data_IF_429955782263
#
_entry.id   IF_429955782263
#
_cell.length_a   1.000
_cell.length_b   1.000
_cell.length_c   1.000
_cell.angle_alpha   90.00
_cell.angle_beta   90.00
_cell.angle_gamma   90.00
#
_symmetry.space_group_name_H-M   'P 1'
#
loop_
_entity.id
_entity.type
_entity.pdbx_description
1 polymer ?
#
# COMPACT_ATOMS: atom_id res chain seq x y z
N UNK A 1 -31.65 -62.96 -18.21
CA UNK A 1 -31.61 -62.68 -19.26
C UNK A 1 -32.04 -61.19 -19.72
N UNK A 2 -30.69 -60.50 -20.48
CA UNK A 2 -30.69 -59.32 -21.42
C UNK A 2 -30.14 -58.20 -20.50
N UNK A 3 -29.14 -57.64 -20.03
CA UNK A 3 -28.46 -56.69 -20.62
C UNK A 3 -28.81 -55.08 -20.81
N UNK A 4 -28.39 -54.49 -19.93
CA UNK A 4 -27.28 -53.11 -20.08
C UNK A 4 -28.14 -52.35 -20.96
N UNK A 5 -27.77 -51.12 -20.31
CA UNK A 5 -27.40 -49.84 -20.94
C UNK A 5 -27.36 -48.92 -20.05
N UNK A 6 -25.64 -48.41 -20.08
CA UNK A 6 -25.23 -47.54 -19.32
C UNK A 6 -25.31 -46.21 -19.84
N UNK A 7 -25.35 -44.66 -18.67
CA UNK A 7 -26.04 -43.64 -18.89
C UNK A 7 -25.18 -42.80 -17.86
N UNK A 8 -23.32 -42.50 -17.65
CA UNK A 8 -22.79 -42.08 -17.17
C UNK A 8 -22.75 -39.98 -17.46
N UNK A 9 -23.71 -39.50 -16.96
CA UNK A 9 -24.03 -38.75 -16.97
C UNK A 9 -22.90 -37.83 -16.66
N UNK A 10 -21.98 -37.14 -16.71
CA UNK A 10 -21.00 -36.24 -16.55
C UNK A 10 -21.44 -34.87 -16.57
N UNK A 11 -21.28 -34.74 -15.49
CA UNK A 11 -22.05 -32.71 -15.41
C UNK A 11 -20.80 -32.26 -15.66
N UNK A 12 -19.89 -31.37 -16.46
CA UNK A 12 -19.01 -30.64 -16.70
C UNK A 12 -19.56 -28.99 -16.30
N UNK A 13 -19.81 -28.90 -15.16
CA UNK A 13 -19.46 -27.55 -14.87
C UNK A 13 -18.47 -26.71 -14.85
N UNK A 14 -18.58 -26.35 -16.18
CA UNK A 14 -17.91 -25.19 -16.85
C UNK A 14 -17.51 -23.83 -15.84
N UNK A 15 -17.09 -23.81 -14.58
CA UNK A 15 -16.80 -22.82 -14.53
C UNK A 15 -16.40 -21.42 -15.39
N UNK A 16 -17.11 -20.83 -15.62
CA UNK A 16 -16.87 -19.57 -16.56
C UNK A 16 -16.28 -18.92 -15.61
N UNK A 17 -15.09 -18.40 -15.59
CA UNK A 17 -14.93 -17.38 -14.90
C UNK A 17 -14.81 -16.07 -15.58
N UNK A 18 -16.19 -15.21 -15.62
CA UNK A 18 -16.55 -13.96 -16.04
C UNK A 18 -15.60 -12.81 -16.11
N UNK A 19 -14.87 -12.39 -16.95
CA UNK A 19 -13.91 -11.85 -16.96
C UNK A 19 -14.73 -10.17 -17.56
N UNK A 20 -14.76 -9.33 -15.66
CA UNK A 20 -15.12 -8.33 -15.81
C UNK A 20 -14.63 -6.84 -17.41
N UNK A 21 -15.31 -6.74 -17.99
CA UNK A 21 -15.39 -5.64 -19.16
C UNK A 21 -14.87 -4.44 -18.75
N UNK A 22 -14.05 -3.75 -19.49
CA UNK A 22 -13.45 -2.34 -19.00
C UNK A 22 -14.89 -1.67 -18.42
N UNK A 23 -15.69 -1.90 -19.28
CA UNK A 23 -17.14 -0.69 -18.92
C UNK A 23 -17.67 -1.13 -17.12
N UNK A 24 -17.61 -2.26 -16.83
CA UNK A 24 -18.12 -2.73 -15.64
C UNK A 24 -17.13 -1.80 -14.18
N UNK A 25 -15.49 -2.40 -14.90
CA UNK A 25 -14.26 -2.14 -14.07
C UNK A 25 -14.65 -0.29 -13.66
N UNK A 26 -15.09 0.06 -15.10
CA UNK A 26 -14.87 1.65 -14.73
C UNK A 26 -16.30 2.06 -13.91
N UNK A 27 -17.46 1.55 -13.79
CA UNK A 27 -18.55 1.70 -12.89
C UNK A 27 -18.22 1.82 -11.31
N UNK A 28 -17.00 0.91 -11.09
CA UNK A 28 -16.00 0.32 -9.98
C UNK A 28 -14.78 1.80 -9.68
N UNK A 29 -15.22 2.54 -11.09
CA UNK A 29 -13.83 4.04 -10.71
C UNK A 29 -13.92 4.73 -9.45
N UNK A 30 -12.67 4.63 -8.64
CA UNK A 30 -12.57 4.97 -7.37
C UNK A 30 -11.78 5.99 -7.82
N UNK A 31 -11.71 6.99 -6.73
CA UNK A 31 -10.26 7.98 -6.88
C UNK A 31 -9.85 7.75 -5.70
N UNK A 32 -8.38 7.92 -5.83
CA UNK A 32 -7.35 7.99 -4.06
C UNK A 32 -6.90 9.27 -4.07
N UNK A 33 -6.62 9.64 -2.53
CA UNK A 33 -5.38 10.44 -2.61
C UNK A 33 -4.33 10.25 -0.92
N UNK A 34 -3.44 10.17 -1.09
CA UNK A 34 -3.01 10.14 -0.07
C UNK A 34 -1.93 11.19 0.72
N UNK A 35 -2.57 11.15 2.13
CA UNK A 35 -2.31 12.38 2.92
C UNK A 35 -0.86 11.75 3.71
N UNK A 36 -0.36 12.73 4.45
CA UNK A 36 0.63 12.47 5.46
C UNK A 36 0.69 13.44 6.30
N UNK A 37 1.19 12.90 7.72
CA UNK A 37 1.32 14.38 8.68
C UNK A 37 2.07 13.07 9.61
N UNK A 38 1.94 13.54 10.90
CA UNK A 38 2.37 12.89 12.21
C UNK A 38 1.04 12.43 13.46
N UNK A 39 1.20 11.48 14.21
CA UNK A 39 0.28 11.67 14.97
C UNK A 39 0.66 11.01 16.67
N UNK A 40 0.20 11.91 17.61
CA UNK A 40 0.80 12.01 19.12
C UNK A 40 -0.26 10.95 19.75
N UNK A 41 0.36 10.10 20.44
CA UNK A 41 -0.51 8.81 20.92
C UNK A 41 0.09 8.46 22.62
N UNK A 42 -0.80 8.95 23.47
CA UNK A 42 -0.55 8.32 24.80
C UNK A 42 -0.24 7.31 25.21
N UNK A 43 0.19 7.04 26.68
CA UNK A 43 0.67 5.57 26.84
C UNK A 43 -0.66 4.65 27.13
N UNK A 44 -2.03 5.16 27.10
CA UNK A 44 -3.16 4.71 26.96
C UNK A 44 -3.86 4.13 25.67
N UNK A 45 -2.91 4.28 24.62
CA UNK A 45 -3.70 4.27 23.11
C UNK A 45 -4.06 5.29 22.77
N UNK A 46 -4.80 6.17 23.59
CA UNK A 46 -5.64 7.37 23.27
C UNK A 46 -4.64 8.60 22.06
N UNK A 47 -5.18 9.46 21.36
CA UNK A 47 -4.84 10.27 20.24
C UNK A 47 -4.33 11.70 21.03
N UNK A 48 -3.15 11.79 21.40
CA UNK A 48 -3.08 13.73 21.81
C UNK A 48 -3.23 14.57 21.29
N UNK A 49 -2.74 14.36 19.62
CA UNK A 49 -2.59 15.11 18.82
C UNK A 49 -2.11 14.87 17.71
N UNK A 50 -2.25 15.51 16.36
CA UNK A 50 -1.58 15.02 15.07
C UNK A 50 -1.63 16.23 14.21
N UNK A 51 -0.53 15.82 13.26
CA UNK A 51 -0.34 17.00 12.44
C UNK A 51 -0.71 16.82 10.93
N UNK A 52 -0.91 17.68 9.48
CA UNK A 52 -0.82 16.82 8.39
C UNK A 52 0.05 17.75 7.82
N UNK A 53 0.15 17.20 6.55
CA UNK A 53 1.81 17.80 5.76
C UNK A 53 0.96 18.56 4.88
N UNK A 54 1.18 19.90 4.43
CA UNK A 54 0.19 20.76 3.56
C UNK A 54 -0.78 20.60 3.55
N UNK A 55 -1.08 20.92 4.99
CA UNK A 55 -2.24 21.23 5.04
C UNK A 55 -3.57 21.82 4.07
N UNK A 56 -2.76 23.16 3.68
CA UNK A 56 -3.59 24.14 3.10
C UNK A 56 -3.38 23.74 1.37
N UNK A 57 -3.10 22.53 1.28
CA UNK A 57 -3.41 21.55 -0.41
C UNK A 57 -4.29 20.94 -0.23
N UNK A 58 -4.28 20.46 0.69
CA UNK A 58 -5.55 19.34 0.82
C UNK A 58 -7.46 20.28 0.19
N UNK A 59 -7.93 19.57 0.06
CA UNK A 59 -9.32 19.88 -0.09
C UNK A 59 -9.82 20.22 1.35
N UNK A 60 -10.94 20.57 1.81
CA UNK A 60 -11.69 21.19 2.83
C UNK A 60 -12.45 19.96 3.23
N UNK A 61 -12.93 19.32 2.53
CA UNK A 61 -13.61 18.11 3.14
C UNK A 61 -13.07 17.04 3.70
N UNK A 62 -11.61 16.78 2.54
CA UNK A 62 -10.49 15.93 3.50
C UNK A 62 -10.53 16.02 4.62
N UNK A 63 -9.56 17.25 4.68
CA UNK A 63 -9.37 17.89 6.17
C UNK A 63 -10.38 17.88 7.22
N UNK A 64 -12.07 18.15 6.96
CA UNK A 64 -12.90 18.18 8.22
C UNK A 64 -13.17 16.21 8.41
N UNK A 65 -12.91 15.40 7.23
CA UNK A 65 -13.09 14.04 7.84
C UNK A 65 -11.86 13.55 8.49
N UNK A 66 -10.64 14.06 8.10
CA UNK A 66 -9.94 13.38 9.15
C UNK A 66 -9.95 14.08 10.71
N UNK A 67 -10.33 15.81 10.77
CA UNK A 67 -10.55 15.92 12.06
C UNK A 67 -11.62 15.62 12.79
N UNK A 68 -12.25 14.92 12.33
CA UNK A 68 -13.76 14.22 12.76
C UNK A 68 -13.53 12.45 13.28
N UNK A 69 -12.43 11.77 12.22
CA UNK A 69 -12.08 10.74 12.47
C UNK A 69 -10.81 10.67 13.72
N UNK A 70 -9.48 10.95 13.24
CA UNK A 70 -8.52 10.82 13.99
C UNK A 70 -8.46 11.00 15.47
N UNK A 71 -8.91 12.26 16.17
CA UNK A 71 -8.91 12.37 17.81
C UNK A 71 -9.72 10.80 18.60
N UNK A 72 -10.67 10.29 17.64
CA UNK A 72 -11.29 9.59 18.13
C UNK A 72 -10.85 7.76 17.65
N UNK A 73 -9.52 7.89 17.37
CA UNK A 73 -8.72 6.60 17.06
C UNK A 73 -7.79 5.99 18.34
N UNK A 74 -8.02 4.24 18.55
CA UNK A 74 -7.33 3.63 19.80
C UNK A 74 -6.31 3.22 18.75
N UNK A 75 -5.17 3.41 20.02
CA UNK A 75 -4.20 2.38 19.62
C UNK A 75 -3.55 1.59 20.38
N UNK A 76 -3.31 0.22 20.47
CA UNK A 76 -1.69 -0.59 21.01
C UNK A 76 -0.68 -0.38 20.70
N UNK A 77 -0.02 -0.62 21.76
CA UNK A 77 1.80 -0.61 21.59
C UNK A 77 2.12 -1.87 21.67
N UNK A 78 3.18 -2.68 20.60
CA UNK A 78 3.86 -4.01 21.34
C UNK A 78 3.70 -3.77 22.56
N UNK A 79 4.83 -3.12 22.93
CA UNK A 79 5.62 -2.70 24.19
C UNK A 79 5.03 -1.86 24.83
N UNK A 80 4.83 -1.70 26.49
CA UNK A 80 3.80 -0.87 27.37
C UNK A 80 4.76 0.79 26.94
N UNK A 81 4.14 1.57 26.92
CA UNK A 81 4.68 2.90 26.68
C UNK A 81 4.48 3.34 28.40
N UNK A 82 5.27 4.40 28.50
CA UNK A 82 5.27 5.61 29.42
C UNK A 82 5.38 7.05 29.39
N UNK A 83 5.62 6.89 27.98
CA UNK A 83 5.32 8.41 27.34
C UNK A 83 4.69 8.46 26.40
N UNK A 84 4.24 9.67 25.52
CA UNK A 84 3.17 9.36 24.24
C UNK A 84 4.56 9.76 23.26
N UNK A 85 4.23 8.84 22.42
CA UNK A 85 4.96 8.34 21.13
C UNK A 85 4.46 9.06 20.35
N UNK A 86 5.39 9.64 19.67
CA UNK A 86 5.55 10.45 18.14
C UNK A 86 5.20 9.30 16.93
N UNK A 87 4.32 9.41 15.84
CA UNK A 87 4.82 8.60 14.72
C UNK A 87 4.67 9.75 13.53
N UNK A 88 5.09 8.99 12.59
CA UNK A 88 4.75 9.27 10.99
C UNK A 88 3.41 8.82 10.60
N UNK A 89 2.37 9.55 9.86
CA UNK A 89 1.12 8.77 9.90
C UNK A 89 0.61 8.76 8.66
N UNK A 90 0.31 7.67 7.28
CA UNK A 90 0.02 8.35 6.06
C UNK A 90 -1.14 7.42 5.82
N UNK A 91 -2.54 7.99 4.91
CA UNK A 91 -3.42 7.82 4.97
C UNK A 91 -3.75 7.48 3.57
N UNK A 92 -4.64 6.67 3.09
CA UNK A 92 -5.21 6.04 1.92
C UNK A 92 -6.42 6.92 1.94
N UNK A 93 -7.14 7.87 1.31
CA UNK A 93 -8.03 8.33 1.04
C UNK A 93 -9.13 8.04 -0.03
N UNK A 94 -10.23 7.37 -0.25
CA UNK A 94 -11.21 6.82 -1.58
C UNK A 94 -12.53 7.65 -1.80
N UNK A 95 -12.51 8.23 -2.58
CA UNK A 95 -13.53 8.33 -2.85
C UNK A 95 -14.52 7.58 -4.21
N UNK A 96 -15.44 7.22 -3.73
CA UNK A 96 -16.33 6.15 -4.59
C UNK A 96 -17.52 7.05 -5.24
N UNK A 97 -17.65 6.57 -6.22
CA UNK A 97 -19.18 6.93 -6.67
C UNK A 97 -20.18 6.47 -5.64
N UNK A 98 -21.13 6.98 -5.56
CA UNK A 98 -22.21 6.46 -4.83
C UNK A 98 -23.41 6.91 -5.99
N UNK A 99 -23.60 7.92 -6.81
CA UNK A 99 -24.25 8.38 -7.97
C UNK A 99 -23.88 9.14 -8.44
N UNK A 100 -24.49 9.68 -9.93
CA UNK A 100 -23.91 10.61 -10.92
C UNK A 100 -23.81 12.14 -10.15
N UNK A 101 -23.87 12.44 -9.13
CA UNK A 101 -23.63 13.77 -8.48
C UNK A 101 -22.62 13.50 -7.33
N UNK A 102 -23.11 12.61 -6.38
CA UNK A 102 -22.43 11.77 -5.19
C UNK A 102 -21.25 11.28 -5.22
N UNK A 103 -20.04 11.35 -4.47
CA UNK A 103 -19.49 10.54 -3.91
C UNK A 103 -19.09 10.60 -2.66
N UNK A 104 -18.72 9.31 -2.16
CA UNK A 104 -18.66 8.98 -0.59
C UNK A 104 -16.54 9.08 -0.03
N UNK A 105 -16.45 9.82 0.45
CA UNK A 105 -15.08 9.83 0.91
C UNK A 105 -14.97 9.12 1.96
N UNK A 106 -13.47 8.09 1.66
CA UNK A 106 -13.46 7.25 3.33
C UNK A 106 -12.44 7.25 3.81
N UNK A 107 -11.21 7.08 4.93
CA UNK A 107 -10.22 6.40 5.05
C UNK A 107 -10.16 4.84 4.55
N UNK A 108 -9.55 4.25 3.60
CA UNK A 108 -9.51 3.27 3.18
C UNK A 108 -8.02 2.24 3.80
N UNK A 109 -7.06 3.61 4.16
CA UNK A 109 -5.80 2.47 4.51
C UNK A 109 -5.32 3.44 5.56
N UNK A 110 -4.40 2.70 6.67
CA UNK A 110 -3.62 3.94 7.58
C UNK A 110 -2.18 3.16 7.98
N UNK A 111 -1.30 3.93 7.78
CA UNK A 111 0.12 3.26 8.06
C UNK A 111 0.46 3.89 9.39
N UNK A 112 1.64 3.47 10.16
CA UNK A 112 1.88 4.50 11.60
C UNK A 112 3.73 4.18 11.30
N UNK A 113 4.52 5.00 11.13
CA UNK A 113 5.64 4.01 11.22
C UNK A 113 6.45 5.47 12.02
N UNK A 114 7.81 5.14 12.88
CA UNK A 114 8.27 5.82 14.10
C UNK A 114 9.22 6.87 13.10
N UNK A 115 9.22 8.20 14.13
CA UNK A 115 9.62 9.64 13.65
C UNK A 115 11.31 9.13 12.95
N UNK A 116 12.15 9.24 11.84
CA UNK A 116 12.84 9.52 11.60
C UNK A 116 14.36 9.89 12.28
N UNK A 117 13.64 10.52 13.25
CA UNK A 117 14.70 11.42 14.00
C UNK A 117 15.61 10.73 14.77
N UNK A 118 16.27 9.22 14.84
CA UNK A 118 16.90 8.60 15.57
C UNK A 118 17.57 8.05 14.38
N UNK A 119 18.70 8.50 13.92
CA UNK A 119 19.68 7.73 12.72
C UNK A 119 20.04 6.42 13.67
N UNK A 120 20.09 5.76 12.63
CA UNK A 120 20.60 4.01 12.87
C UNK A 120 19.49 3.27 14.25
N UNK A 121 18.57 3.48 14.56
CA UNK A 121 17.10 3.18 15.09
C UNK A 121 16.56 1.96 14.05
N UNK A 122 16.36 2.46 12.95
CA UNK A 122 15.72 1.36 11.80
C UNK A 122 16.54 1.83 10.80
N UNK A 123 16.34 0.64 9.53
CA UNK A 123 16.76 0.86 8.19
C UNK A 123 16.78 1.93 7.24
N UNK A 124 17.71 2.46 6.81
CA UNK A 124 17.37 3.51 5.51
C UNK A 124 17.98 2.94 4.52
N UNK A 125 17.05 3.66 3.07
CA UNK A 125 18.18 3.21 2.10
C UNK A 125 19.78 3.80 2.43
N UNK A 126 20.59 2.78 1.42
CA UNK A 126 22.13 2.90 1.33
C UNK A 126 22.09 2.80 -0.25
N UNK A 127 21.71 2.31 -1.28
CA UNK A 127 21.54 2.23 -2.78
C UNK A 127 20.43 2.27 -3.03
N UNK A 128 19.24 2.58 -4.17
CA UNK A 128 18.09 2.63 -4.53
C UNK A 128 17.72 2.97 -5.99
N UNK A 129 18.55 2.13 -6.93
CA UNK A 129 18.42 2.33 -8.28
C UNK A 129 16.97 2.11 -9.06
N UNK A 130 16.90 2.99 -9.36
CA UNK A 130 15.25 3.10 -9.88
C UNK A 130 15.00 1.47 -10.73
N UNK A 131 13.96 0.97 -10.84
CA UNK A 131 13.72 -0.22 -11.70
C UNK A 131 13.27 1.01 -13.68
N UNK A 132 13.89 -0.07 -14.15
CA UNK A 132 13.50 -0.03 -15.21
C UNK A 132 12.15 -0.39 -15.90
N UNK A 133 11.41 0.87 -16.18
CA UNK A 133 10.48 0.91 -16.63
C UNK A 133 9.89 -0.54 -17.97
N UNK A 134 8.73 -1.41 -17.43
CA UNK A 134 8.97 -3.03 -18.72
C UNK A 134 8.05 -2.21 -19.45
N UNK A 135 8.77 -2.53 -20.86
CA UNK A 135 7.82 -2.15 -21.98
C UNK A 135 6.72 -2.54 -22.31
N UNK A 136 5.78 -3.46 -21.91
CA UNK A 136 4.53 -3.91 -22.26
C UNK A 136 3.87 -2.55 -21.62
N UNK A 137 4.25 -2.06 -20.21
CA UNK A 137 2.72 -1.40 -19.33
C UNK A 137 3.86 0.38 -20.14
N UNK A 138 4.87 0.17 -20.51
CA UNK A 138 5.50 1.60 -20.96
C UNK A 138 4.50 1.67 -22.67
N UNK A 139 4.75 0.61 -23.95
CA UNK A 139 4.07 0.80 -24.82
C UNK A 139 2.27 0.90 -24.60
N UNK A 140 1.75 0.44 -23.75
CA UNK A 140 0.58 0.30 -23.51
C UNK A 140 -0.22 1.61 -22.22
N UNK A 141 0.82 2.45 -22.18
CA UNK A 141 0.36 4.06 -21.47
C UNK A 141 0.06 3.34 -19.98
N UNK A 142 0.53 2.43 -19.51
CA UNK A 142 -0.11 1.91 -18.11
C UNK A 142 0.84 2.41 -17.07
N UNK A 143 0.13 3.16 -16.06
CA UNK A 143 0.89 3.75 -14.72
C UNK A 143 0.48 3.19 -13.78
N UNK A 144 1.26 3.01 -12.60
CA UNK A 144 0.37 2.09 -11.59
C UNK A 144 2.12 2.46 -10.31
N UNK A 145 1.58 1.73 -9.05
CA UNK A 145 2.55 1.85 -7.76
C UNK A 145 2.61 0.09 -7.38
N UNK A 146 3.18 -0.02 -7.50
CA UNK A 146 3.62 -1.49 -6.62
C UNK A 146 4.41 -1.57 -4.77
N UNK A 147 3.40 -1.96 -4.63
CA UNK A 147 3.51 -2.44 -2.88
C UNK A 147 4.55 -3.56 -2.90
N UNK A 148 6.08 -3.29 -2.64
CA UNK A 148 6.54 -4.69 -1.82
C UNK A 148 6.84 -4.50 -0.83
N UNK A 149 7.08 -5.93 -0.11
CA UNK A 149 7.41 -6.16 0.85
C UNK A 149 8.92 -6.73 0.21
N UNK A 150 10.14 -6.34 1.54
CA UNK A 150 11.50 -7.09 1.07
C UNK A 150 11.90 -7.20 2.33
N UNK A 151 12.41 -8.71 2.60
CA UNK A 151 13.49 -9.21 3.61
C UNK A 151 14.74 -8.86 3.39
N UNK A 152 15.20 -7.58 4.68
CA UNK A 152 16.18 -7.26 4.28
C UNK A 152 17.84 -7.95 5.65
N UNK A 153 18.45 -8.62 4.68
CA UNK A 153 19.48 -8.74 5.76
C UNK A 153 20.21 -7.82 6.49
N UNK A 154 21.55 -8.90 7.83
CA UNK A 154 22.01 -8.30 8.51
C UNK A 154 23.00 -7.61 7.69
N UNK A 155 23.54 -7.94 6.20
CA UNK A 155 24.38 -7.08 5.26
C UNK A 155 23.97 -5.93 4.94
N UNK A 156 22.40 -5.80 4.64
CA UNK A 156 21.60 -4.88 4.15
C UNK A 156 21.38 -5.22 2.89
N UNK A 157 21.63 -6.20 2.46
CA UNK A 157 20.97 -6.86 1.19
C UNK A 157 19.83 -7.14 1.53
N UNK A 158 19.00 -7.51 0.15
CA UNK A 158 17.50 -7.68 0.46
C UNK A 158 17.87 -9.46 -0.13
N UNK A 159 17.20 -9.87 0.98
CA UNK A 159 17.32 -11.87 1.11
C UNK A 159 15.60 -11.99 0.22
N UNK A 160 15.08 -11.52 0.34
CA UNK A 160 13.70 -12.05 -0.65
C UNK A 160 12.71 -10.51 -0.64
N UNK A 161 12.25 -10.08 -1.72
CA UNK A 161 11.16 -9.91 -2.79
C UNK A 161 9.57 -10.25 -2.90
N UNK A 162 8.67 -9.77 -2.53
CA UNK A 162 7.32 -9.97 -3.04
C UNK A 162 6.60 -8.67 -3.18
N UNK A 163 6.18 -8.67 -4.16
CA UNK A 163 4.51 -7.84 -4.56
C UNK A 163 3.62 -7.81 -3.68
N UNK A 164 2.94 -7.46 -2.82
CA UNK A 164 2.02 -7.90 -1.76
C UNK A 164 0.82 -7.07 -2.58
N UNK A 165 0.97 -5.98 -3.21
CA UNK A 165 -0.11 -5.41 -3.90
C UNK A 165 0.21 -4.74 -5.26
N UNK A 166 -0.88 -4.39 -6.14
CA UNK A 166 -0.22 -3.49 -7.51
C UNK A 166 -1.39 -2.94 -7.42
N UNK A 167 -1.40 -1.50 -7.87
CA UNK A 167 -2.69 -0.62 -7.94
C UNK A 167 -1.95 0.11 -9.24
N UNK A 168 -2.47 0.40 -10.27
CA UNK A 168 -2.99 0.80 -11.58
C UNK A 168 -3.76 2.23 -11.26
N UNK A 169 -3.45 2.70 -12.24
CA UNK A 169 -4.33 4.10 -12.34
C UNK A 169 -5.11 4.27 -13.81
N UNK A 170 -5.11 3.13 -14.80
CA UNK A 170 -5.83 2.47 -15.88
C UNK A 170 -7.09 1.96 -15.38
N UNK A 171 -7.85 1.87 -16.75
CA UNK A 171 -8.88 1.02 -16.55
C UNK A 171 -9.05 0.04 -17.88
N UNK A 172 -8.83 -0.94 -17.60
CA UNK A 172 -8.82 -2.30 -18.43
C UNK A 172 -9.85 -3.63 -18.34
N UNK A 173 -9.73 -4.69 -19.50
CA UNK A 173 -9.87 -5.23 -19.13
C UNK A 173 -9.53 -6.40 -17.61
N UNK A 174 -10.11 -7.12 -16.88
CA UNK A 174 -9.33 -7.95 -15.87
C UNK A 174 -8.42 -8.50 -16.09
N UNK A 175 -8.06 -9.02 -17.12
CA UNK A 175 -7.26 -9.91 -18.08
C UNK A 175 -6.28 -8.90 -17.70
N UNK A 176 -5.63 -7.86 -18.68
CA UNK A 176 -5.03 -7.12 -18.86
C UNK A 176 -4.64 -6.62 -17.93
N UNK A 177 -5.46 -5.68 -17.11
CA UNK A 177 -4.90 -5.88 -15.67
C UNK A 177 -4.32 -6.36 -15.04
N UNK A 178 -4.28 -7.52 -14.68
CA UNK A 178 -3.61 -8.55 -14.37
C UNK A 178 -2.37 -8.73 -15.16
N UNK A 179 -2.19 -8.84 -16.21
CA UNK A 179 -1.07 -8.67 -16.89
C UNK A 179 -0.25 -7.82 -16.58
N UNK A 180 -0.49 -6.24 -16.22
CA UNK A 180 -0.37 -5.18 -16.41
C UNK A 180 0.72 -4.72 -14.99
N UNK A 181 -0.32 -5.50 -14.00
CA UNK A 181 0.37 -5.75 -12.57
C UNK A 181 1.48 -6.98 -12.38
N UNK A 182 1.45 -8.14 -13.06
CA UNK A 182 2.32 -9.01 -12.97
C UNK A 182 3.84 -8.01 -13.88
N UNK A 183 3.91 -7.70 -14.89
CA UNK A 183 5.09 -6.77 -15.84
C UNK A 183 5.64 -5.44 -14.80
N UNK A 184 4.82 -5.04 -14.07
CA UNK A 184 5.05 -4.22 -13.27
C UNK A 184 5.85 -4.61 -11.93
N UNK A 185 4.51 -5.38 -11.49
CA UNK A 185 5.69 -6.32 -10.51
C UNK A 185 6.77 -7.17 -10.60
N UNK A 186 7.28 -7.81 -11.90
CA UNK A 186 8.40 -8.19 -11.83
C UNK A 186 9.64 -7.14 -12.11
N UNK A 187 9.62 -6.05 -12.62
CA UNK A 187 10.32 -4.87 -13.21
C UNK A 187 11.02 -4.57 -12.10
N UNK A 188 9.94 -4.40 -10.50
CA UNK A 188 10.16 -4.03 -9.07
C UNK A 188 10.87 -4.82 -8.50
N UNK A 189 10.36 -6.15 -8.10
CA UNK A 189 10.98 -6.77 -8.03
C UNK A 189 12.55 -7.27 -8.02
N UNK A 190 12.67 -7.22 -9.07
CA UNK A 190 14.23 -7.37 -10.29
C UNK A 190 14.77 -5.91 -9.43
N UNK A 191 14.74 -5.14 -9.50
CA UNK A 191 15.04 -3.63 -9.32
C UNK A 191 15.45 -3.83 -8.06
N UNK A 192 14.39 -4.43 -6.79
CA UNK A 192 14.64 -3.93 -5.43
C UNK A 192 15.71 -5.14 -4.91
N UNK A 193 15.98 -6.59 -5.52
CA UNK A 193 16.78 -7.65 -5.13
C UNK A 193 18.28 -6.57 -5.53
N UNK A 194 18.45 -5.85 -6.07
CA UNK A 194 19.79 -4.87 -6.29
C UNK A 194 19.86 -3.69 -5.51
N UNK A 195 19.12 -3.67 -4.46
CA UNK A 195 19.38 -2.25 -3.55
C UNK A 195 20.33 -2.78 -2.18
N UNK A 196 20.35 -1.97 -1.77
CA UNK A 196 21.00 -2.00 -0.53
C UNK A 196 20.63 -0.87 1.11
N UNK A 197 20.32 -1.34 2.04
CA UNK A 197 20.28 -0.55 3.19
C UNK A 197 21.00 -0.78 4.07
N UNK A 198 21.14 0.40 5.01
CA UNK A 198 21.70 0.97 6.12
C UNK A 198 20.99 -0.06 7.32
N UNK A 199 21.70 -0.94 7.71
CA UNK A 199 21.05 -1.77 9.01
C UNK A 199 21.37 -0.98 10.11
N UNK A 200 20.03 -1.02 11.38
CA UNK A 200 19.82 -0.81 12.50
C UNK A 200 20.91 -1.19 13.31
N UNK A 201 21.96 0.27 14.06
CA UNK A 201 22.94 0.28 14.94
C UNK A 201 22.64 0.39 16.58
N UNK A 202 21.41 0.76 16.50
CA UNK A 202 21.65 1.46 17.92
C UNK A 202 19.92 0.72 17.88
N UNK A 203 19.13 0.56 19.59
CA UNK A 203 17.75 0.07 19.84
C UNK A 203 17.04 -1.45 19.81
N UNK A 204 16.28 -1.79 19.65
CA UNK A 204 16.02 -2.96 19.76
C UNK A 204 16.38 -4.03 18.83
N UNK A 205 16.18 -3.58 17.70
CA UNK A 205 16.34 -4.48 16.07
C UNK A 205 17.84 -4.18 15.79
N UNK A 206 18.68 -4.25 16.35
CA UNK A 206 19.90 -4.11 15.87
C UNK A 206 20.32 -5.68 16.17
N UNK A 207 19.93 -6.39 16.27
CA UNK A 207 19.85 -8.22 16.78
C UNK A 207 18.92 -9.07 16.11
N UNK A 208 17.98 -8.11 15.36
CA UNK A 208 17.30 -9.21 14.64
C UNK A 208 17.79 -9.80 12.97
N UNK A 209 17.71 -10.60 12.74
CA UNK A 209 18.46 -11.98 11.70
C UNK A 209 18.16 -11.13 10.35
N UNK A 210 16.68 -10.67 10.44
CA UNK A 210 16.28 -9.48 9.48
C UNK A 210 15.16 -8.62 9.26
N UNK A 211 15.18 -7.54 8.68
CA UNK A 211 13.96 -6.75 8.87
C UNK A 211 13.05 -7.05 7.30
N UNK A 212 11.48 -6.36 7.95
CA UNK A 212 10.68 -6.46 6.75
C UNK A 212 10.58 -5.11 6.34
N UNK A 213 10.62 -4.63 5.36
CA UNK A 213 10.16 -3.13 4.92
C UNK A 213 9.17 -3.51 3.78
N UNK A 214 8.55 -2.53 3.96
CA UNK A 214 7.05 -2.07 2.37
C UNK A 214 7.51 -0.60 2.16
N UNK A 215 7.78 -1.18 0.63
CA UNK A 215 8.32 0.11 -0.06
C UNK A 215 7.08 0.09 -1.26
N UNK A 216 6.96 1.22 -1.35
CA UNK A 216 5.89 1.53 -2.55
C UNK A 216 7.15 1.95 -3.73
N UNK A 217 6.81 1.45 -4.56
CA UNK A 217 7.41 1.88 -6.30
C UNK A 217 6.49 2.24 -7.29
N UNK A 218 6.83 3.42 -7.82
CA UNK A 218 5.62 4.05 -8.72
C UNK A 218 6.19 3.98 -9.95
N UNK A 219 5.65 3.85 -10.69
CA UNK A 219 5.55 3.48 -12.40
C UNK A 219 4.83 4.84 -13.05
N UNK A 220 5.46 5.98 -13.24
CA UNK A 220 4.19 6.78 -14.05
C UNK A 220 4.66 7.53 -15.41
N UNK A 221 3.97 6.98 -16.34
CA UNK A 221 4.58 7.86 -17.75
C UNK A 221 3.69 8.92 -17.55
N UNK A 222 4.74 10.07 -17.69
CA UNK A 222 4.34 10.98 -18.08
C UNK A 222 4.35 11.93 -19.32
N UNK A 223 3.35 12.54 -20.51
CA UNK A 223 3.82 13.14 -21.14
C UNK A 223 4.84 13.73 -21.14
N UNK A 224 5.53 13.86 -22.21
CA UNK A 224 6.64 14.38 -22.98
C UNK A 224 6.47 15.95 -23.22
N UNK A 225 7.61 16.33 -22.09
CA UNK A 225 7.13 18.44 -21.88
C UNK A 225 5.99 18.71 -20.25
N UNK A 226 5.55 17.64 -19.42
CA UNK A 226 5.39 17.66 -18.36
C UNK A 226 6.31 16.72 -17.24
N UNK A 227 7.47 17.87 -16.44
CA UNK A 227 7.90 17.84 -15.41
C UNK A 227 7.55 18.00 -14.00
N UNK A 228 6.05 18.24 -13.94
CA UNK A 228 5.52 18.53 -12.57
C UNK A 228 5.47 17.05 -12.32
N UNK A 229 5.80 16.98 -11.15
CA UNK A 229 5.11 16.06 -10.22
C UNK A 229 3.47 15.98 -9.99
N UNK A 230 2.64 15.17 -9.68
CA UNK A 230 1.22 15.38 -9.18
C UNK A 230 1.19 15.91 -7.94
N UNK A 231 0.72 17.08 -8.11
CA UNK A 231 0.73 18.03 -7.26
C UNK A 231 0.00 17.48 -5.85
N UNK A 232 0.79 17.56 -4.75
CA UNK A 232 0.29 16.50 -3.35
C UNK A 232 -1.47 17.09 -3.23
N UNK A 233 -2.09 16.46 -2.40
CA UNK A 233 -3.23 16.85 -2.45
C UNK A 233 -4.94 16.50 -3.68
N UNK A 234 -3.83 15.97 -4.10
CA UNK A 234 -4.87 15.15 -5.95
C UNK A 234 -5.12 13.89 -5.68
N UNK A 235 -6.81 14.13 -6.26
CA UNK A 235 -7.70 13.02 -6.60
C UNK A 235 -6.54 11.91 -7.67
N UNK A 236 -6.35 11.61 -7.85
CA UNK A 236 -5.95 10.02 -8.80
C UNK A 236 -7.02 9.33 -9.21
N UNK A 237 -6.73 8.58 -10.47
CA UNK A 237 -7.49 7.13 -10.83
C UNK A 237 -6.50 6.17 -9.96
N UNK A 238 -7.76 5.33 -9.51
CA UNK A 238 -7.77 4.13 -8.75
C UNK A 238 -8.07 2.81 -8.85
N UNK A 239 -7.34 2.16 -9.13
CA UNK A 239 -7.78 0.86 -9.56
C UNK A 239 -6.89 -0.34 -8.22
N UNK A 240 -7.56 -0.67 -7.44
CA UNK A 240 -6.44 -1.71 -6.66
C UNK A 240 -6.45 -2.94 -7.23
N UNK A 241 -5.17 -3.40 -6.65
CA UNK A 241 -4.95 -4.82 -7.13
C UNK A 241 -5.09 -5.46 -5.78
N UNK A 242 -5.72 -6.94 -6.07
CA UNK A 242 -6.18 -7.89 -5.36
C UNK A 242 -4.96 -8.02 -4.14
N UNK A 243 -4.60 -8.22 -2.82
CA UNK A 243 -3.10 -8.35 -2.04
C UNK A 243 -3.33 -9.90 -2.15
N UNK A 244 -1.63 -9.63 -2.39
CA UNK A 244 -0.91 -11.20 -2.47
C UNK A 244 -0.40 -11.72 -0.77
N UNK A 245 -0.74 -12.88 -0.36
CA UNK A 245 -0.24 -13.36 0.77
C UNK A 245 1.31 -13.59 0.11
N UNK A 246 2.23 -13.23 0.51
CA UNK A 246 3.57 -13.93 0.74
C UNK A 246 4.18 -14.66 1.85
N UNK A 247 4.10 -16.00 1.15
CA UNK A 247 4.48 -16.70 2.10
C UNK A 247 5.39 -17.05 3.53
N UNK A 248 6.61 -16.18 2.89
CA UNK A 248 7.86 -15.74 3.92
C UNK A 248 7.19 -14.65 5.38
N UNK A 249 6.50 -14.04 5.15
CA UNK A 249 5.43 -12.98 6.14
C UNK A 249 5.19 -13.76 7.09
N UNK A 250 5.22 -14.02 8.06
CA UNK A 250 4.57 -14.80 9.19
C UNK A 250 3.34 -14.62 9.20
N UNK A 251 1.90 -15.45 9.61
CA UNK A 251 0.57 -14.78 9.22
C UNK A 251 -0.25 -13.83 10.47
N UNK A 252 -0.81 -13.04 9.80
CA UNK A 252 -1.83 -12.33 10.32
C UNK A 252 -1.31 -10.83 11.30
N UNK A 253 0.00 -10.41 11.90
CA UNK A 253 0.18 -9.58 12.23
C UNK A 253 1.03 -8.24 11.47
N UNK A 254 1.55 -8.94 10.59
CA UNK A 254 2.36 -8.34 9.88
C UNK A 254 1.84 -7.25 7.92
N UNK A 255 0.12 -8.05 8.27
CA UNK A 255 -0.69 -7.85 7.23
C UNK A 255 -2.23 -6.97 7.74
N UNK A 256 -1.97 -6.11 8.79
CA UNK A 256 -3.02 -5.42 9.72
C UNK A 256 -3.12 -4.04 8.83
N UNK A 257 -2.01 -3.39 8.16
CA UNK A 257 -2.39 -2.20 7.70
C UNK A 257 -2.15 -2.62 6.19
N UNK A 258 -2.97 -1.59 5.70
CA UNK A 258 -3.21 -1.76 4.24
C UNK A 258 -1.97 -1.32 3.16
N UNK A 259 -1.86 -2.47 2.38
CA UNK A 259 -0.79 -2.04 1.80
C UNK A 259 -0.28 -0.97 1.02
N UNK A 260 -1.21 -0.07 0.27
CA UNK A 260 -1.31 1.11 -0.05
C UNK A 260 -1.70 2.18 0.56
N UNK A 261 -1.52 2.68 2.14
CA UNK A 261 -1.15 3.59 2.61
C UNK A 261 0.62 4.39 2.88
N UNK A 262 1.62 3.52 2.12
CA UNK A 262 2.86 3.95 1.91
C UNK A 262 2.85 5.04 0.97
N UNK A 263 3.48 6.18 1.22
CA UNK A 263 3.57 7.42 0.32
C UNK A 263 4.75 7.01 -0.78
N UNK A 264 4.73 7.67 -1.73
CA UNK A 264 5.86 7.04 -2.83
C UNK A 264 7.30 8.31 -1.87
N UNK A 265 8.67 6.79 -3.16
CA UNK A 265 9.79 7.47 -1.73
C UNK A 265 9.81 6.85 -0.44
N UNK A 266 8.73 6.31 0.57
CA UNK A 266 8.38 5.58 1.11
C UNK A 266 9.48 4.74 1.70
N UNK A 267 10.14 4.42 3.16
CA UNK A 267 10.56 3.08 3.65
C UNK A 267 10.18 2.66 4.54
N UNK A 268 8.88 1.63 5.07
CA UNK A 268 7.99 1.40 6.49
C UNK A 268 8.81 -0.02 6.95
N UNK A 269 9.89 0.30 7.79
CA UNK A 269 10.01 -0.92 8.54
C UNK A 269 8.61 -1.63 9.46
N UNK A 270 8.36 -2.88 9.46
CA UNK A 270 7.24 -3.38 9.85
C UNK A 270 7.89 -3.83 11.09
N UNK A 271 6.66 -4.30 12.13
CA UNK A 271 7.02 -4.37 13.52
C UNK A 271 7.50 -3.32 14.45
N UNK A 272 7.01 -1.88 13.93
CA UNK A 272 7.81 -0.78 14.85
C UNK A 272 6.23 -0.13 15.87
N UNK A 273 5.73 -1.09 16.12
CA UNK A 273 5.25 -1.38 17.91
C UNK A 273 3.60 -0.08 17.88
N UNK A 274 3.54 0.61 16.73
CA UNK A 274 2.01 1.14 17.10
C UNK A 274 1.20 0.52 16.15
N UNK A 275 -0.43 0.07 16.80
CA UNK A 275 -1.40 -0.31 16.25
C UNK A 275 -2.43 -0.04 16.14
N UNK A 276 -3.26 0.72 15.04
CA UNK A 276 -4.61 1.08 14.68
C UNK A 276 -5.12 0.10 15.81
N UNK A 277 -6.39 0.28 16.58
CA UNK A 277 -7.60 -0.92 17.07
C UNK A 277 -8.85 -0.29 16.64
N UNK A 278 -8.83 0.80 16.35
CA UNK A 278 -9.87 2.04 15.51
C UNK A 278 -10.29 1.47 14.38
N UNK A 279 -11.73 0.31 13.67
CA UNK A 279 -11.88 0.25 12.40
C UNK A 279 -11.75 1.87 11.80
N UNK A 280 -11.17 2.11 10.85
CA UNK A 280 -11.68 2.72 9.76
C UNK A 280 -13.00 3.42 9.36
N UNK A 281 -13.02 4.75 9.32
CA UNK A 281 -14.64 5.14 8.85
C UNK A 281 -14.33 6.30 7.45
N UNK A 282 -15.57 6.25 7.14
CA UNK A 282 -15.68 7.08 6.10
C UNK A 282 -16.83 8.24 6.03
N UNK A 283 -17.50 9.11 5.35
CA UNK A 283 -18.10 10.20 5.59
C UNK A 283 -19.18 9.97 4.28
#
# INVERSE_FOLDING_TARGET
>A
MKRWLMGLFCVLMACATWAESPAEVRKQAEASMLVTGSIEVMPDGSVQGYTLDHADQLPPIVVQILQQNVPTWKFKFDDQQTVAVKAKMSLRLLAKRVDDTHDAISISAAQFGQDDKVPGESISYKTRLPPRYPGLALHSGVSGTVYLLLRVGRDGRVEDAAAEQVNLTVYASGRDMQLFRDNLARAAITAAREWTFNTPTIGKHVADDYWVAKVPVNFDIRPRGTYKDVPYGRWQSYVPGPRQLVPWVEKKKLLTGAADAVPDGGLYQINQGLQLTTPLSGA
#
